data_IF_807267721479
#
_entry.id   IF_807267721479
#
_cell.length_a   1.000
_cell.length_b   1.000
_cell.length_c   1.000
_cell.angle_alpha   90.00
_cell.angle_beta   90.00
_cell.angle_gamma   90.00
#
_symmetry.space_group_name_H-M   'P 1'
#
loop_
_entity.id
_entity.type
_entity.pdbx_description
1 polymer ?
#
# COMPACT_ATOMS: atom_id res chain seq x y z
N UNK A 1 -11.09 12.03 -24.09
CA UNK A 1 -10.13 11.89 -25.22
C UNK A 1 -10.61 11.79 -26.81
N UNK A 2 -11.71 12.65 -27.01
CA UNK A 2 -12.35 12.37 -28.50
C UNK A 2 -11.97 13.72 -29.33
N UNK A 3 -11.52 15.02 -27.70
CA UNK A 3 -10.88 16.28 -27.91
C UNK A 3 -9.52 16.50 -28.68
N UNK A 4 -8.67 14.94 -27.98
CA UNK A 4 -7.50 15.00 -28.08
C UNK A 4 -7.07 14.14 -30.00
N UNK A 5 -8.03 13.35 -29.93
CA UNK A 5 -7.70 12.48 -30.81
C UNK A 5 -7.32 12.98 -32.45
N UNK A 6 -7.25 14.39 -32.41
CA UNK A 6 -7.42 14.90 -34.12
C UNK A 6 -5.67 15.25 -33.70
N UNK A 7 -5.15 15.58 -33.01
CA UNK A 7 -3.86 15.66 -32.50
C UNK A 7 -2.84 14.80 -32.61
N UNK A 8 -3.22 13.18 -32.45
CA UNK A 8 -2.78 11.98 -31.78
C UNK A 8 -3.05 11.02 -32.93
N UNK A 9 -2.50 10.78 -34.20
CA UNK A 9 -2.89 10.30 -35.53
C UNK A 9 -3.02 8.45 -35.41
N UNK A 10 -2.47 7.99 -33.96
CA UNK A 10 -1.98 6.63 -33.34
C UNK A 10 -2.81 6.79 -32.34
N UNK A 11 -3.64 7.32 -31.59
CA UNK A 11 -4.43 7.18 -30.52
C UNK A 11 -5.53 5.92 -30.61
N UNK A 12 -5.65 5.27 -29.83
CA UNK A 12 -6.44 4.00 -29.62
C UNK A 12 -7.70 4.67 -29.67
N UNK A 13 -9.16 3.77 -29.49
CA UNK A 13 -10.56 3.90 -28.81
C UNK A 13 -10.18 3.36 -27.38
N UNK A 14 -11.28 4.03 -26.60
CA UNK A 14 -11.72 4.28 -25.05
C UNK A 14 -11.38 2.67 -25.06
N UNK A 15 -10.89 2.39 -23.64
CA UNK A 15 -10.48 0.98 -23.00
C UNK A 15 -11.22 1.11 -21.71
N UNK A 16 -11.10 2.15 -20.94
CA UNK A 16 -11.51 2.20 -19.32
C UNK A 16 -12.18 2.13 -18.81
N UNK A 17 -13.43 1.93 -19.13
CA UNK A 17 -14.81 1.42 -19.33
C UNK A 17 -14.67 -0.18 -18.39
N UNK A 18 -13.87 -1.09 -19.35
CA UNK A 18 -13.91 -2.31 -19.15
C UNK A 18 -12.51 -2.51 -18.32
N UNK A 19 -11.84 -1.91 -18.14
CA UNK A 19 -10.62 -2.46 -16.68
C UNK A 19 -10.91 -2.07 -15.79
N UNK A 20 -10.23 -3.16 -14.94
CA UNK A 20 -9.98 -2.96 -13.27
C UNK A 20 -9.48 -1.83 -13.04
N UNK A 21 -9.31 -0.79 -12.26
CA UNK A 21 -7.95 0.04 -11.51
C UNK A 21 -7.20 -1.05 -10.69
N UNK A 22 -6.28 -0.45 -10.67
CA UNK A 22 -4.49 -0.98 -9.64
C UNK A 22 -5.10 -1.47 -8.16
N UNK A 23 -5.17 -2.21 -7.99
CA UNK A 23 -6.09 -2.92 -6.42
C UNK A 23 -7.37 -3.82 -7.09
N UNK A 24 -7.51 -3.45 -7.98
CA UNK A 24 -9.42 -3.99 -8.78
C UNK A 24 -8.79 -5.56 -8.73
N UNK A 25 -7.74 -5.70 -9.72
CA UNK A 25 -7.55 -6.82 -10.39
C UNK A 25 -7.75 -8.03 -9.78
N UNK A 26 -7.74 -9.00 -10.21
CA UNK A 26 -8.32 -10.78 -9.60
C UNK A 26 -8.47 -10.90 -8.53
N UNK A 27 -9.45 -9.52 -8.10
CA UNK A 27 -10.70 -10.30 -7.06
C UNK A 27 -12.16 -9.46 -6.79
N UNK A 28 -13.16 -10.19 -6.24
CA UNK A 28 -14.23 -9.77 -6.18
C UNK A 28 -14.53 -9.39 -5.29
N UNK A 29 -14.56 -9.67 -4.11
CA UNK A 29 -14.77 -8.14 -2.97
C UNK A 29 -13.16 -8.10 -2.00
N UNK A 30 -13.65 -7.16 -1.14
CA UNK A 30 -12.18 -7.37 -0.02
C UNK A 30 -12.75 -8.33 0.93
N UNK A 31 -13.63 -8.16 1.17
CA UNK A 31 -14.04 -9.50 2.71
C UNK A 31 -13.69 -11.64 2.33
N UNK A 32 -14.09 -11.29 0.95
CA UNK A 32 -13.43 -12.59 -0.14
C UNK A 32 -11.70 -12.74 0.01
N UNK A 33 -11.47 -11.43 -0.27
CA UNK A 33 -9.91 -11.68 -0.03
C UNK A 33 -9.36 -10.71 1.23
N UNK A 34 -9.78 -10.85 2.35
CA UNK A 34 -9.45 -11.14 3.62
C UNK A 34 -9.51 -12.25 3.75
N UNK A 35 -10.21 -12.80 3.86
CA UNK A 35 -10.64 -14.72 4.35
C UNK A 35 -9.37 -15.23 3.76
N UNK A 36 -8.93 -14.94 2.58
CA UNK A 36 -8.24 -15.94 1.37
C UNK A 36 -7.07 -15.14 2.63
N UNK A 37 -6.60 -14.29 2.68
CA UNK A 37 -5.57 -13.34 3.30
C UNK A 37 -5.28 -14.52 4.21
N UNK A 38 -5.95 -14.49 5.64
CA UNK A 38 -5.74 -14.71 6.92
C UNK A 38 -5.90 -16.66 6.57
N UNK A 39 -6.57 -17.20 5.75
CA UNK A 39 -6.33 -18.45 5.35
C UNK A 39 -5.17 -18.96 4.98
N UNK A 40 -4.39 -18.33 4.19
CA UNK A 40 -2.92 -18.30 3.45
C UNK A 40 -1.87 -18.03 4.78
N UNK A 41 -1.87 -17.36 5.26
CA UNK A 41 -1.16 -16.20 6.38
C UNK A 41 -2.32 -15.96 7.88
N UNK A 42 -2.00 -17.45 8.24
CA UNK A 42 -2.93 -17.78 9.56
C UNK A 42 -2.08 -16.84 10.74
N UNK A 43 -0.78 -16.39 10.83
CA UNK A 43 -0.08 -15.60 11.47
C UNK A 43 -0.81 -14.28 11.06
N UNK A 44 -1.36 -13.72 10.04
CA UNK A 44 -1.59 -12.33 9.99
C UNK A 44 -3.34 -11.80 10.67
N UNK A 45 -2.93 -10.82 11.29
CA UNK A 45 -4.18 -10.44 12.16
C UNK A 45 -5.33 -10.16 11.38
N UNK A 46 -6.47 -10.36 11.66
CA UNK A 46 -7.44 -10.08 10.70
C UNK A 46 -8.08 -8.87 10.52
N UNK A 47 -7.62 -7.67 11.59
CA UNK A 47 -8.16 -6.48 11.75
C UNK A 47 -6.97 -5.79 10.31
N UNK A 48 -5.72 -6.47 10.24
CA UNK A 48 -4.46 -6.06 9.02
C UNK A 48 -5.07 -6.91 8.29
N UNK A 49 -5.93 -7.98 7.83
CA UNK A 49 -6.11 -8.54 6.48
C UNK A 49 -7.34 -7.60 6.06
N UNK A 50 -8.13 -7.33 7.27
CA UNK A 50 -9.73 -6.54 6.08
C UNK A 50 -8.96 -5.29 6.20
N UNK A 51 -8.18 -4.84 6.79
CA UNK A 51 -7.78 -3.41 6.66
C UNK A 51 -7.09 -3.02 4.83
N UNK A 52 -5.89 -3.95 4.89
CA UNK A 52 -5.38 -3.68 3.32
C UNK A 52 -6.49 -4.49 2.52
N UNK A 53 -7.18 -5.63 2.55
CA UNK A 53 -8.35 -5.76 1.33
C UNK A 53 -9.13 -4.85 1.07
N UNK A 54 -9.23 -3.74 1.68
CA UNK A 54 -10.01 -2.60 1.87
C UNK A 54 -9.47 -1.36 0.93
N UNK A 55 -8.16 -1.25 1.77
CA UNK A 55 -6.87 0.00 1.31
C UNK A 55 -6.31 -0.72 -0.26
N UNK A 56 -5.97 -1.65 -0.29
CA UNK A 56 -4.87 -2.18 -1.17
C UNK A 56 -5.51 -2.98 -2.42
N UNK A 57 -6.77 -3.74 -2.06
CA UNK A 57 -7.33 -4.61 -2.33
C UNK A 57 -5.91 -5.76 -2.99
N UNK A 58 -6.43 -6.54 -4.48
CA UNK A 58 -5.12 -7.47 -4.81
C UNK A 58 -4.15 -7.17 -4.29
N UNK A 59 -3.63 -5.99 -4.66
CA UNK A 59 -2.04 -5.66 -4.18
C UNK A 59 -1.60 -6.04 -3.02
N UNK A 60 -2.45 -5.95 -1.82
CA UNK A 60 -2.36 -6.78 -0.51
C UNK A 60 -1.45 -7.61 -0.36
N UNK A 61 -1.42 -8.55 -1.41
CA UNK A 61 -0.64 -10.05 -1.42
C UNK A 61 1.17 -9.66 -1.96
N UNK A 62 1.53 -8.56 -2.73
CA UNK A 62 2.51 -7.45 -2.24
C UNK A 62 3.18 -7.05 -1.32
N UNK A 63 2.73 -6.90 -0.79
CA UNK A 63 3.33 -6.59 0.77
C UNK A 63 3.26 -8.11 2.19
N UNK A 64 2.77 -9.32 1.59
CA UNK A 64 2.90 -10.33 2.03
C UNK A 64 3.68 -11.28 1.14
N UNK A 65 4.28 -10.64 0.43
CA UNK A 65 5.11 -11.62 -0.23
C UNK A 65 6.56 -11.96 0.26
N UNK A 66 7.10 -13.14 0.30
CA UNK A 66 8.09 -13.23 1.32
C UNK A 66 7.97 -13.81 2.93
N UNK A 67 6.93 -12.94 3.36
CA UNK A 67 6.85 -12.79 4.52
C UNK A 67 5.76 -14.49 4.68
N UNK A 68 6.43 -14.88 5.90
CA UNK A 68 6.41 -16.21 6.54
C UNK A 68 5.54 -15.90 8.25
N UNK A 69 5.79 -14.85 8.63
CA UNK A 69 5.32 -14.33 10.18
C UNK A 69 5.26 -13.20 10.21
N UNK A 70 4.20 -12.57 11.35
CA UNK A 70 4.46 -11.30 11.67
C UNK A 70 5.87 -10.15 11.69
N UNK A 71 6.65 -10.81 12.34
CA UNK A 71 7.60 -10.50 12.82
C UNK A 71 8.26 -9.94 11.08
N UNK A 72 8.18 -10.76 10.18
CA UNK A 72 8.36 -10.30 8.61
C UNK A 72 8.13 -9.48 8.04
N UNK A 73 6.16 -8.37 8.95
CA UNK A 73 6.54 -7.18 8.57
C UNK A 73 7.27 -6.36 8.68
N UNK A 74 8.06 -6.35 10.24
CA UNK A 74 9.45 -5.18 10.76
C UNK A 74 8.67 -4.80 12.01
N UNK A 75 8.68 -3.66 12.44
CA UNK A 75 8.46 -3.18 13.48
C UNK A 75 7.01 -2.37 13.26
N UNK A 76 6.16 -2.78 14.39
CA UNK A 76 4.73 -1.92 14.54
C UNK A 76 4.43 -0.30 15.13
N UNK A 77 4.15 0.30 14.15
CA UNK A 77 4.22 1.53 14.52
C UNK A 77 3.15 2.50 15.07
N UNK A 78 1.83 1.46 15.41
CA UNK A 78 0.92 1.63 15.76
C UNK A 78 -0.44 1.47 15.21
N UNK A 79 -1.72 1.72 15.22
CA UNK A 79 -2.59 1.24 14.54
C UNK A 79 -2.66 0.24 13.76
N UNK A 80 -1.90 -0.89 13.66
CA UNK A 80 -1.53 -1.86 12.71
C UNK A 80 -0.89 -1.47 11.36
N UNK A 81 -0.36 -0.10 11.59
CA UNK A 81 0.95 -0.18 10.50
C UNK A 81 2.17 -0.80 10.69
N UNK A 82 3.17 -1.29 9.98
CA UNK A 82 3.70 -1.97 10.33
C UNK A 82 5.09 -0.62 9.21
N UNK A 83 6.31 -1.45 9.27
CA UNK A 83 7.55 -0.96 8.39
C UNK A 83 7.13 -1.37 7.25
N UNK A 84 6.82 -2.71 6.97
CA UNK A 84 6.56 -3.33 5.13
C UNK A 84 5.62 -2.23 4.88
N UNK A 85 4.59 -2.21 5.39
CA UNK A 85 3.63 -1.64 4.39
C UNK A 85 3.76 -0.02 4.52
N UNK A 86 4.89 0.68 4.97
CA UNK A 86 5.67 1.54 4.64
C UNK A 86 6.66 1.56 3.54
N UNK A 87 7.37 0.80 3.38
CA UNK A 87 8.18 0.71 2.16
C UNK A 87 7.35 0.70 1.04
N UNK A 88 6.24 -0.34 1.00
CA UNK A 88 5.22 -0.47 -0.22
C UNK A 88 4.81 0.90 -0.19
N UNK A 89 4.17 1.45 0.84
CA UNK A 89 3.80 3.20 0.18
C UNK A 89 4.80 4.16 -0.32
N UNK A 90 5.84 3.74 -0.06
CA UNK A 90 7.18 4.69 -1.00
C UNK A 90 7.22 4.68 -1.88
N UNK A 91 7.76 2.67 -2.10
CA UNK A 91 7.78 1.95 -3.26
C UNK A 91 6.91 1.87 -4.36
N UNK A 92 5.44 2.21 -4.01
CA UNK A 92 4.32 1.69 -5.14
C UNK A 92 3.35 3.08 -5.19
N UNK A 93 3.38 3.80 -3.88
CA UNK A 93 2.35 4.40 -3.90
C UNK A 93 2.73 6.06 -3.91
N UNK A 94 4.04 6.20 -4.02
CA UNK A 94 4.73 7.48 -3.93
C UNK A 94 4.78 8.52 -2.63
N UNK A 95 4.60 7.64 -1.45
CA UNK A 95 4.63 8.38 -0.41
C UNK A 95 5.76 8.91 0.20
N UNK A 96 5.95 10.18 0.47
CA UNK A 96 7.11 11.18 0.42
C UNK A 96 6.79 11.73 1.48
N UNK A 97 6.03 12.04 2.64
CA UNK A 97 5.37 12.34 3.78
C UNK A 97 4.63 11.93 4.41
N UNK A 98 4.88 12.13 6.24
CA UNK A 98 3.96 11.60 6.81
C UNK A 98 2.65 11.55 6.50
N UNK A 99 1.89 12.77 5.95
CA UNK A 99 0.84 12.90 5.44
C UNK A 99 0.47 12.12 4.42
N UNK A 100 1.27 11.69 4.20
CA UNK A 100 0.91 10.91 2.88
C UNK A 100 0.75 9.66 3.24
N UNK A 101 1.31 9.16 3.89
CA UNK A 101 0.85 7.32 4.88
C UNK A 101 -0.50 8.09 5.70
N UNK A 102 -0.16 8.37 6.35
CA UNK A 102 -1.46 8.58 7.66
C UNK A 102 -2.56 9.49 7.34
N UNK A 103 -2.38 10.24 6.63
CA UNK A 103 -4.17 11.26 5.95
C UNK A 103 -3.89 10.91 4.57
N UNK A 104 -3.82 10.34 3.42
CA UNK A 104 -4.25 10.10 2.16
C UNK A 104 -4.27 9.43 2.10
N UNK A 105 -3.33 7.82 2.02
CA UNK A 105 -3.30 6.23 2.21
C UNK A 105 -4.00 5.70 2.81
N UNK A 106 -4.31 5.94 3.88
CA UNK A 106 -4.42 4.68 4.99
C UNK A 106 -5.23 5.38 5.92
N UNK A 107 -5.11 6.75 5.76
CA UNK A 107 -6.10 7.37 7.39
C UNK A 107 -5.71 6.44 8.87
N UNK A 108 -4.64 6.08 8.97
CA UNK A 108 -4.52 5.78 10.05
C UNK A 108 -3.97 6.61 10.95
N UNK A 109 -4.33 8.23 10.94
CA UNK A 109 -3.47 9.31 11.52
C UNK A 109 -4.67 9.63 12.30
N UNK A 110 -6.05 8.98 12.46
CA UNK A 110 -7.28 8.91 12.89
C UNK A 110 -7.15 8.24 14.61
N UNK A 111 -5.70 6.97 14.17
CA UNK A 111 -6.00 5.81 14.96
C UNK A 111 -4.65 5.75 15.97
N UNK A 112 -3.43 6.84 15.72
CA UNK A 112 -2.37 6.70 16.07
C UNK A 112 -1.76 8.13 17.15
N UNK A 113 -1.65 7.92 17.95
CA UNK A 113 -1.31 9.31 18.95
C UNK A 113 0.20 9.97 18.28
N UNK A 114 0.80 11.41 18.96
CA UNK A 114 1.66 11.82 18.82
C UNK A 114 3.12 11.03 18.85
N UNK A 115 2.97 9.98 19.61
CA UNK A 115 4.60 9.49 19.95
C UNK A 115 4.57 8.12 18.75
N UNK A 116 3.38 7.30 17.93
CA UNK A 116 3.71 6.67 17.40
C UNK A 116 3.44 7.28 15.75
N UNK A 117 3.14 8.75 15.59
CA UNK A 117 2.79 9.81 14.57
C UNK A 117 4.62 9.81 14.40
N UNK A 118 5.57 10.19 15.25
CA UNK A 118 6.79 10.62 15.34
C UNK A 118 7.50 9.16 15.35
N UNK A 119 7.13 8.27 15.15
CA UNK A 119 8.02 7.00 15.06
C UNK A 119 7.93 6.39 13.59
N UNK A 120 6.29 6.71 12.78
CA UNK A 120 5.68 6.68 11.81
C UNK A 120 7.21 8.20 10.86
N UNK A 121 7.53 8.97 11.40
CA UNK A 121 8.25 10.20 10.72
C UNK A 121 10.16 9.31 10.83
N UNK A 122 10.16 8.97 11.43
CA UNK A 122 11.62 8.88 11.92
C UNK A 122 11.63 7.34 11.32
N UNK A 123 11.17 6.59 11.06
CA UNK A 123 10.87 5.14 9.92
C UNK A 123 11.10 6.12 8.63
N UNK A 124 10.15 6.99 8.36
CA UNK A 124 10.34 6.95 6.88
C UNK A 124 11.67 7.81 6.17
N UNK A 125 12.45 8.73 7.49
CA UNK A 125 13.32 9.38 7.41
C UNK A 125 14.68 8.41 7.09
N UNK A 126 14.65 7.51 7.33
CA UNK A 126 15.63 6.02 7.40
C UNK A 126 15.15 6.10 5.85
N UNK A 127 14.10 5.17 5.36
CA UNK A 127 13.53 4.88 4.21
C UNK A 127 14.32 5.75 3.35
N UNK A 128 13.98 6.96 3.15
CA UNK A 128 14.68 7.75 2.43
C UNK A 128 16.15 8.07 2.60
N UNK A 129 16.90 8.08 3.49
CA UNK A 129 17.65 8.02 3.33
C UNK A 129 18.49 6.37 2.83
N UNK A 130 18.34 5.58 2.73
CA UNK A 130 18.39 4.56 2.11
C UNK A 130 18.23 4.22 0.49
N UNK A 131 17.15 5.14 0.38
CA UNK A 131 17.07 5.11 -1.43
C UNK A 131 17.87 6.31 -1.67
N UNK A 132 18.51 7.45 -1.21
CA UNK A 132 19.31 8.19 -1.65
C UNK A 132 21.08 7.82 -1.77
N UNK A 133 20.84 6.93 -0.67
CA UNK A 133 22.17 5.86 -0.53
C UNK A 133 22.35 5.37 -1.57
N UNK A 134 21.42 4.01 -2.23
CA UNK A 134 21.36 3.79 -3.46
C UNK A 134 21.40 4.16 -4.99
N UNK A 135 20.83 5.31 -4.84
CA UNK A 135 21.31 6.15 -6.11
C UNK A 135 22.61 6.90 -6.38
N UNK A 136 23.34 7.03 -4.93
CA UNK A 136 24.62 7.15 -5.24
C UNK A 136 25.60 6.33 -5.49
N UNK A 137 25.34 4.67 -5.45
CA UNK A 137 25.90 4.02 -5.43
C UNK A 137 26.10 3.73 -7.08
#
# INVERSE_FOLDING_TARGET
MAQLAPFFKQMKPSWTAKAALPGGEDMTTAEALATEMTRRCSWLPAPIAKRWSITYGSRSWRLLEGAQSLEDLGQHLGAGLYTREVDYLCDQEWATSIEDILWRRTKLGLFTTPEEQAAVSSYLETVVRNKASFEAA
#
